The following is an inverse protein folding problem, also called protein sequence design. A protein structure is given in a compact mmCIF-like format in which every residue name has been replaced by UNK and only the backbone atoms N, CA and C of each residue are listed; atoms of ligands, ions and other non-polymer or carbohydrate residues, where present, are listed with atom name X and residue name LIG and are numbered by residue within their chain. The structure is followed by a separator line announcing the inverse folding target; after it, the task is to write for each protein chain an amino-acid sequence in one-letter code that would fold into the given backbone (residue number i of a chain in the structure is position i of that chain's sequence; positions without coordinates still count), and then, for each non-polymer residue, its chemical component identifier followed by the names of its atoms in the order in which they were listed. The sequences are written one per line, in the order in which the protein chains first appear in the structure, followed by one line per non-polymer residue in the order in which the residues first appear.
data_IF_881571178847
#
_entry.id   IF_881571178847
#
_cell.length_a   1.000
_cell.length_b   1.000
_cell.length_c   1.000
_cell.angle_alpha   90.00
_cell.angle_beta   90.00
_cell.angle_gamma   90.00
#
_symmetry.space_group_name_H-M   'P 1'
#
loop_
_entity.id
_entity.type
_entity.pdbx_description
1 polymer ?
#
# COMPACT_ATOMS: atom_id res chain seq x y z
N UNK A 1 16.63 24.35 -10.22
CA UNK A 1 16.67 23.95 -9.81
C UNK A 1 16.11 23.22 -9.52
N UNK A 2 15.70 22.88 -9.33
CA UNK A 2 15.25 22.06 -9.50
C UNK A 2 14.88 21.59 -9.51
N UNK A 3 15.57 21.66 -9.15
CA UNK A 3 14.86 21.43 -8.65
C UNK A 3 13.88 20.89 -8.25
N UNK A 4 13.76 21.02 -8.64
CA UNK A 4 12.69 21.13 -7.84
C UNK A 4 12.27 20.33 -7.49
N UNK A 5 12.50 18.91 -7.99
CA UNK A 5 11.56 17.87 -7.87
C UNK A 5 10.92 18.28 -7.07
N UNK A 6 9.53 17.84 -7.75
CA UNK A 6 8.03 18.16 -6.89
C UNK A 6 7.77 17.42 -5.67
N UNK A 7 7.52 17.61 -4.61
CA UNK A 7 7.81 16.65 -3.80
C UNK A 7 6.85 15.36 -4.00
N UNK A 8 8.10 14.30 -3.44
CA UNK A 8 7.32 12.99 -4.04
C UNK A 8 5.78 13.48 -3.00
N UNK A 9 4.53 12.49 -4.29
CA UNK A 9 3.29 12.27 -3.70
C UNK A 9 3.43 10.57 -2.62
N UNK A 10 2.14 10.80 -1.21
CA UNK A 10 2.66 9.58 -0.70
C UNK A 10 1.74 8.65 -1.84
N UNK A 11 1.63 7.85 -1.27
CA UNK A 11 0.96 6.87 -1.61
C UNK A 11 -0.34 6.78 -2.02
N UNK A 12 -1.26 7.23 -0.88
CA UNK A 12 -2.47 7.44 -1.09
C UNK A 12 -3.01 8.64 -2.03
N UNK A 13 -1.94 9.61 -2.38
CA UNK A 13 -2.19 10.76 -3.21
C UNK A 13 -2.64 10.16 -4.62
N UNK A 14 -1.08 9.21 -4.82
CA UNK A 14 -0.99 8.43 -6.26
C UNK A 14 -2.11 7.86 -6.48
N UNK A 15 -2.54 6.86 -5.33
CA UNK A 15 -3.82 6.12 -5.59
C UNK A 15 -5.42 7.05 -6.53
N UNK A 16 -5.29 8.26 -4.99
CA UNK A 16 -6.37 8.95 -5.82
C UNK A 16 -6.38 9.51 -6.91
N UNK A 17 -4.90 10.11 -7.66
CA UNK A 17 -4.98 10.23 -8.63
C UNK A 17 -5.57 9.88 -9.73
N UNK A 18 -5.18 8.36 -9.37
CA UNK A 18 -5.86 7.13 -10.32
C UNK A 18 -7.40 7.52 -10.46
N UNK A 19 -7.76 7.13 -8.69
CA UNK A 19 -9.07 7.18 -9.15
C UNK A 19 -10.22 8.24 -9.58
N UNK A 20 -9.59 9.79 -10.04
CA UNK A 20 -10.12 10.90 -10.92
C UNK A 20 -9.66 10.53 -12.00
N UNK A 21 -9.14 9.96 -12.74
CA UNK A 21 -8.67 9.82 -14.22
C UNK A 21 -10.07 9.17 -15.03
N UNK A 22 -10.05 9.34 -15.87
CA UNK A 22 -11.79 8.89 -16.65
C UNK A 22 -11.25 7.56 -17.62
N UNK A 23 -10.10 7.61 -17.98
CA UNK A 23 -9.80 6.42 -18.64
C UNK A 23 -8.54 5.61 -18.29
N UNK A 24 -8.62 4.44 -18.76
CA UNK A 24 -7.62 3.29 -18.88
C UNK A 24 -6.34 3.69 -18.68
N UNK A 25 -5.80 4.03 -19.86
CA UNK A 25 -4.89 4.77 -20.64
C UNK A 25 -4.45 5.98 -18.87
N UNK A 26 -5.55 6.64 -18.87
CA UNK A 26 -4.82 7.74 -17.85
C UNK A 26 -4.24 7.13 -16.72
N UNK A 27 -5.10 6.19 -16.37
CA UNK A 27 -4.87 5.81 -14.90
C UNK A 27 -3.47 4.68 -15.50
N UNK A 28 -3.31 4.15 -15.81
CA UNK A 28 -2.04 3.24 -16.14
C UNK A 28 -1.04 4.60 -16.35
N UNK A 29 -1.19 5.82 -17.02
CA UNK A 29 0.05 6.55 -16.78
C UNK A 29 0.57 7.39 -15.62
N UNK A 30 -0.79 7.28 -15.11
CA UNK A 30 -0.22 7.93 -13.68
C UNK A 30 0.51 6.89 -12.54
N UNK A 31 -0.08 5.20 -12.60
CA UNK A 31 0.95 4.47 -12.03
C UNK A 31 2.22 4.59 -12.33
N UNK A 32 2.24 4.81 -13.78
CA UNK A 32 3.66 4.07 -14.60
C UNK A 32 4.47 5.52 -14.39
N UNK A 33 3.89 6.88 -14.20
CA UNK A 33 5.07 7.81 -13.76
C UNK A 33 5.31 8.00 -12.52
N UNK A 34 4.78 6.80 -11.10
CA UNK A 34 5.46 7.17 -9.91
C UNK A 34 5.28 5.78 -9.54
N UNK A 35 5.70 5.13 -10.46
CA UNK A 35 6.27 3.46 -10.42
C UNK A 35 7.90 3.99 -9.15
N UNK A 36 7.54 2.84 -8.50
CA UNK A 36 8.39 2.50 -7.28
C UNK A 36 8.34 1.70 -6.63
N UNK A 37 9.22 0.86 -5.38
CA UNK A 37 9.10 -0.35 -5.07
C UNK A 37 7.94 -0.27 -3.89
N UNK A 38 7.72 1.07 -3.35
CA UNK A 38 6.54 0.87 -2.19
C UNK A 38 5.03 0.54 -2.99
N UNK A 39 5.27 1.67 -4.13
CA UNK A 39 3.63 1.42 -5.03
C UNK A 39 3.36 -0.07 -5.47
N UNK A 40 4.68 -0.76 -6.13
CA UNK A 40 4.22 -2.28 -6.41
C UNK A 40 4.00 -3.00 -5.14
N UNK A 41 4.49 -3.01 -4.25
CA UNK A 41 4.37 -3.56 -2.76
C UNK A 41 2.55 -3.27 -2.81
N UNK A 42 2.37 -1.98 -2.57
CA UNK A 42 0.74 -1.94 -2.10
C UNK A 42 -0.11 -2.91 -2.98
N UNK A 43 0.34 -2.57 -4.43
CA UNK A 43 -0.35 -2.91 -5.04
C UNK A 43 -0.32 -4.61 -5.27
N UNK A 44 0.91 -5.28 -5.25
CA UNK A 44 0.86 -6.73 -5.14
C UNK A 44 0.08 -7.12 -4.11
N UNK A 45 0.26 -6.52 -2.92
CA UNK A 45 -0.29 -6.90 -1.72
C UNK A 45 -1.91 -6.93 -1.15
N UNK A 46 -1.94 -6.11 -2.16
CA UNK A 46 -3.99 -5.81 -2.43
C UNK A 46 -4.34 -6.65 -3.56
N UNK A 47 -3.64 -6.83 -4.40
CA UNK A 47 -4.47 -7.30 -5.90
C UNK A 47 -3.57 -8.95 -5.70
N UNK A 48 -2.52 -9.49 -5.52
CA UNK A 48 -2.48 -11.11 -5.63
C UNK A 48 -2.61 -11.82 -4.85
N UNK A 49 -3.54 -13.14 -5.18
CA UNK A 49 -4.14 -13.71 -4.44
C UNK A 49 -2.85 -14.61 -3.53
N UNK A 50 -1.83 -15.13 -4.48
CA UNK A 50 -1.06 -15.52 -3.84
C UNK A 50 -0.45 -15.41 -2.45
N UNK A 51 -0.39 -13.49 -2.41
CA UNK A 51 -0.29 -13.00 -1.09
C UNK A 51 -1.03 -12.72 0.19
N UNK A 52 -1.23 -13.60 1.05
CA UNK A 52 -1.96 -14.05 2.16
C UNK A 52 -1.37 -13.00 3.39
N UNK A 53 -2.20 -12.66 4.08
CA UNK A 53 -1.60 -11.98 5.70
C UNK A 53 -2.14 -12.38 6.47
N UNK A 54 -1.31 -12.56 7.72
CA UNK A 54 -1.48 -13.47 8.93
C UNK A 54 -2.04 -12.63 9.82
N UNK A 55 -2.61 -11.35 9.81
CA UNK A 55 -3.20 -10.97 10.57
C UNK A 55 -4.45 -10.60 10.40
N UNK A 56 -5.35 -10.79 11.70
CA UNK A 56 -6.83 -10.49 11.29
C UNK A 56 -7.19 -9.48 10.80
N UNK A 57 -8.53 -10.04 10.37
CA UNK A 57 -9.01 -8.70 9.44
C UNK A 57 -9.74 -7.54 10.38
N UNK A 58 -9.51 -6.60 9.71
CA UNK A 58 -10.67 -5.59 10.14
C UNK A 58 -9.52 -4.89 10.62
N UNK A 59 -10.38 -3.23 11.44
CA UNK A 59 -8.59 -1.88 11.47
C UNK A 59 -8.47 -2.17 13.27
N UNK A 60 -7.04 -2.10 13.27
CA UNK A 60 -6.94 -2.53 14.99
C UNK A 60 -6.65 -1.48 15.42
N UNK A 61 -7.00 -1.61 16.80
CA UNK A 61 -6.56 0.00 17.36
C UNK A 61 -5.19 0.88 17.50
N UNK A 62 -5.39 1.23 16.89
CA UNK A 62 -3.73 2.52 16.84
C UNK A 62 -4.31 3.86 16.76
N UNK A 63 -2.95 4.64 17.13
CA UNK A 63 -3.27 6.53 17.40
C UNK A 63 -2.73 6.62 15.84
N UNK A 64 -3.82 7.61 15.13
CA UNK A 64 -2.93 7.97 13.94
C UNK A 64 -1.95 9.18 14.03
N UNK A 65 -0.57 8.95 12.93
CA UNK A 65 0.08 9.74 13.11
C UNK A 65 -0.61 11.29 12.92
N UNK A 66 0.38 12.50 13.27
CA UNK A 66 -0.11 13.64 12.57
C UNK A 66 0.58 13.78 11.17
N UNK A 67 -0.89 14.59 10.55
CA UNK A 67 -0.73 14.22 8.82
C UNK A 67 0.23 14.84 8.49
N UNK A 68 0.27 16.34 9.31
CA UNK A 68 1.67 17.50 8.59
C UNK A 68 3.06 17.07 8.87
N UNK A 69 3.12 15.91 9.65
CA UNK A 69 4.77 15.77 10.03
C UNK A 69 4.47 13.97 10.51
N UNK A 70 4.39 13.42 9.70
CA UNK A 70 3.86 11.95 10.26
C UNK A 70 5.87 11.32 10.50
N UNK A 71 6.08 10.55 11.20
CA UNK A 71 7.32 9.95 11.77
C UNK A 71 8.06 9.31 10.95
N UNK A 72 7.26 8.49 9.71
CA UNK A 72 7.65 7.87 8.55
C UNK A 72 7.01 7.73 7.57
N UNK A 73 7.13 7.22 6.84
CA UNK A 73 6.83 7.10 5.10
C UNK A 73 6.24 5.74 4.59
N UNK A 74 5.40 5.86 3.99
CA UNK A 74 5.00 4.35 3.21
C UNK A 74 6.07 3.70 1.91
N UNK A 75 7.02 4.83 1.94
CA UNK A 75 7.78 4.67 1.34
C UNK A 75 8.71 3.43 1.66
N UNK A 76 9.23 3.89 3.12
CA UNK A 76 10.18 2.80 3.97
C UNK A 76 9.54 1.91 4.12
N UNK A 77 8.08 1.89 4.85
CA UNK A 77 7.52 1.19 5.78
C UNK A 77 6.94 0.27 4.68
N UNK A 78 7.22 0.42 3.53
CA UNK A 78 6.73 -1.12 2.97
C UNK A 78 7.59 -2.29 2.47
N UNK A 79 8.38 -2.08 3.41
CA UNK A 79 9.63 -3.21 2.94
C UNK A 79 9.35 -4.25 4.47
N UNK A 80 8.45 -3.78 5.21
CA UNK A 80 7.97 -4.29 6.36
C UNK A 80 6.65 -5.81 5.73
N UNK A 81 5.79 -5.23 5.00
CA UNK A 81 4.96 -6.29 4.57
C UNK A 81 5.52 -7.43 4.61
N UNK A 82 7.00 -7.90 4.18
CA UNK A 82 7.02 -9.31 4.27
C UNK A 82 6.55 -9.90 5.55
N UNK A 83 6.45 -9.49 6.93
CA UNK A 83 6.87 -10.09 7.83
C UNK A 83 5.06 -10.23 8.38
N UNK A 84 4.07 -9.54 7.61
CA UNK A 84 3.21 -9.98 7.92
C UNK A 84 2.20 -11.04 6.66
N UNK A 85 2.72 -11.06 5.67
CA UNK A 85 2.33 -12.17 4.84
C UNK A 85 2.41 -13.85 5.33
N UNK A 86 2.05 -14.61 4.68
CA UNK A 86 1.58 -15.79 4.90
C UNK A 86 2.96 -16.47 4.69
N UNK A 87 3.94 -16.96 5.18
CA UNK A 87 5.12 -18.06 4.38
C UNK A 87 6.33 -16.55 4.43
N UNK A 88 6.28 -15.75 5.03
CA UNK A 88 7.74 -14.81 5.22
C UNK A 88 7.99 -14.81 6.45
N UNK A 89 9.11 -13.93 6.78
CA UNK A 89 9.56 -13.98 7.99
C UNK A 89 9.07 -13.97 9.52
N UNK A 90 7.85 -13.16 9.15
CA UNK A 90 6.60 -13.26 9.95
C UNK A 90 6.05 -14.16 11.07
N UNK A 91 6.02 -15.30 10.56
CA UNK A 91 5.17 -16.51 10.60
C UNK A 91 6.27 -17.10 11.94
N UNK A 92 7.55 -16.51 12.35
CA UNK A 92 8.53 -17.41 13.15
C UNK A 92 7.91 -16.89 14.12
N UNK A 93 7.58 -14.96 14.51
CA UNK A 93 7.16 -14.59 15.41
C UNK A 93 6.00 -14.96 15.91
N UNK A 94 5.73 -14.60 17.37
CA UNK A 94 4.10 -14.56 17.90
C UNK A 94 3.29 -13.86 17.53
N UNK A 95 2.17 -14.07 17.21
CA UNK A 95 1.02 -13.66 16.71
C UNK A 95 0.77 -12.05 17.03
N UNK A 96 1.09 -11.98 18.49
CA UNK A 96 0.52 -10.57 19.40
C UNK A 96 1.72 -9.70 18.92
N UNK A 97 3.29 -10.57 18.43
CA UNK A 97 4.25 -9.26 18.03
C UNK A 97 4.64 -8.40 16.85
N UNK A 98 3.65 -9.86 15.74
CA UNK A 98 3.30 -9.21 14.78
C UNK A 98 2.43 -8.68 14.80
N UNK A 99 1.39 -8.48 15.27
CA UNK A 99 0.30 -7.12 15.17
C UNK A 99 0.88 -5.97 15.84
N UNK A 100 1.59 -5.98 16.79
CA UNK A 100 2.30 -5.08 17.35
C UNK A 100 3.09 -4.04 16.26
N UNK A 101 3.93 -4.89 15.22
CA UNK A 101 4.62 -4.59 14.55
C UNK A 101 3.57 -3.85 13.39
N UNK A 102 2.97 -4.33 13.07
CA UNK A 102 1.83 -3.83 12.02
C UNK A 102 1.19 -2.21 12.37
N UNK A 103 0.80 -2.64 14.02
CA UNK A 103 -0.05 -1.22 14.25
C UNK A 103 1.31 -0.12 14.68
N UNK A 104 2.37 -0.11 14.62
CA UNK A 104 3.72 0.60 14.76
C UNK A 104 3.33 1.46 13.15
N UNK A 105 3.68 0.39 12.35
CA UNK A 105 3.52 0.65 10.65
C UNK A 105 2.50 1.53 10.41
N UNK A 106 1.64 1.42 10.86
CA UNK A 106 0.35 2.25 11.25
C UNK A 106 0.21 3.77 11.47
N UNK A 107 0.94 3.29 12.62
CA UNK A 107 0.96 5.46 13.68
C UNK A 107 2.31 6.16 13.08
N UNK A 108 3.20 5.36 11.90
CA UNK A 108 4.00 6.07 11.75
C UNK A 108 4.23 6.93 10.58
N UNK A 109 3.09 6.24 9.88
CA UNK A 109 3.16 7.19 8.55
C UNK A 109 1.11 8.23 8.24
N UNK A 110 1.14 8.63 7.30
CA UNK A 110 0.88 9.21 7.25
C UNK A 110 -1.09 8.43 7.01
N UNK A 111 -1.82 9.29 7.87
CA UNK A 111 -3.25 8.61 8.30
C UNK A 111 -3.99 8.48 7.21
N UNK A 112 -3.48 8.47 6.10
CA UNK A 112 -4.53 7.99 4.80
C UNK A 112 -4.06 7.14 4.54
N UNK A 113 -2.50 6.72 4.69
CA UNK A 113 -1.72 5.54 4.50
C UNK A 113 -1.93 4.97 4.83
N UNK A 114 -2.10 4.96 6.03
CA UNK A 114 -2.45 3.78 7.22
C UNK A 114 -3.93 3.00 6.40
N UNK A 115 -4.63 4.14 6.75
CA UNK A 115 -6.02 3.02 5.74
C UNK A 115 -5.70 2.56 4.71
N UNK A 116 -4.91 3.20 3.88
CA UNK A 116 -4.63 2.22 2.96
C UNK A 116 -3.70 0.72 3.06
N UNK A 117 -3.09 0.98 4.03
CA UNK A 117 -2.53 -0.39 4.25
C UNK A 117 -3.69 -1.54 4.84
N UNK A 118 -4.93 -0.89 5.58
CA UNK A 118 -5.48 -1.87 6.36
C UNK A 118 -6.35 -2.42 4.98
N UNK A 119 -6.39 -1.35 4.15
CA UNK A 119 -7.29 -1.90 2.97
C UNK A 119 -5.89 -3.29 2.50
N UNK A 120 -5.20 -3.29 1.99
CA UNK A 120 -4.31 -3.79 1.47
C UNK A 120 -4.23 -5.10 2.35
N UNK A 121 -4.06 -5.25 3.29
CA UNK A 121 -4.34 -6.14 4.61
C UNK A 121 -5.76 -7.19 4.31
N UNK A 122 -6.47 -6.15 4.14
CA UNK A 122 -8.39 -6.79 4.13
C UNK A 122 -8.36 -7.22 2.64
N UNK A 123 -7.81 -7.29 1.68
CA UNK A 123 -7.85 -6.83 -0.03
C UNK A 123 -9.32 -6.07 -0.30
N UNK A 124 -9.30 -4.86 0.09
CA UNK A 124 -10.17 -3.90 0.04
C UNK A 124 -9.76 -2.77 -1.29
N UNK A 125 -8.79 -2.62 -1.73
CA UNK A 125 -8.23 -2.28 -2.10
C UNK A 125 -9.12 -1.43 -3.22
N UNK A 126 -9.59 -1.99 -4.09
CA UNK A 126 -10.56 -2.17 -4.85
C UNK A 126 -11.53 -0.98 -4.89
N UNK A 127 -12.38 -1.31 -3.50
CA UNK A 127 -13.32 -0.70 -3.08
C UNK A 127 -13.32 0.34 -2.50
N UNK A 128 -11.48 0.95 -2.04
CA UNK A 128 -11.61 1.84 -1.16
C UNK A 128 -10.93 3.09 -2.56
N UNK A 129 -10.63 2.34 -4.00
CA UNK A 129 -9.89 3.30 -5.01
C UNK A 129 -11.07 3.28 -6.23
N UNK A 130 -11.93 4.01 -6.33
CA UNK A 130 -12.55 3.52 -7.53
C UNK A 130 -11.95 3.82 -8.99
N UNK A 131 -12.13 2.82 -9.94
CA UNK A 131 -11.03 2.15 -11.03
C UNK A 131 -9.93 1.94 -10.73
N UNK A 132 -9.55 1.07 -9.50
CA UNK A 132 -8.63 0.76 -9.34
C UNK A 132 -8.65 -0.77 -9.57
N UNK A 133 -8.10 -1.51 -9.94
CA UNK A 133 -8.22 -3.12 -10.17
C UNK A 133 -7.39 -4.05 -10.60
N UNK A 134 -7.53 -5.45 -10.37
CA UNK A 134 -6.50 -6.45 -10.41
C UNK A 134 -6.43 -6.38 -11.56
N UNK A 135 -6.98 -6.15 -12.60
CA UNK A 135 -6.98 -6.12 -14.49
C UNK A 135 -5.71 -4.68 -14.46
N UNK A 136 -6.20 -3.97 -14.17
CA UNK A 136 -5.48 -2.48 -14.53
C UNK A 136 -3.86 -3.03 -13.98
N UNK A 137 -3.97 -3.40 -12.40
CA UNK A 137 -2.72 -3.74 -12.18
C UNK A 137 -1.88 -4.20 -13.28
N UNK A 138 -2.55 -5.64 -13.42
CA UNK A 138 -1.45 -6.54 -14.45
C UNK A 138 -1.78 -5.92 -15.61
N UNK A 139 -2.34 -5.01 -16.14
CA UNK A 139 -1.99 -4.47 -17.50
C UNK A 139 -0.81 -3.13 -17.16
N UNK A 140 -0.89 -2.71 -16.44
CA UNK A 140 0.14 -1.92 -15.86
C UNK A 140 1.82 -2.13 -15.85
N UNK A 141 1.74 -3.37 -14.72
CA UNK A 141 2.91 -4.03 -14.43
C UNK A 141 2.67 -5.57 -14.51
N UNK A 142 2.65 -6.18 -16.14
CA UNK A 142 2.36 -7.58 -16.29
C UNK A 142 3.34 -8.51 -15.33
N UNK A 143 4.54 -8.39 -14.66
CA UNK A 143 4.67 -9.22 -13.93
C UNK A 143 4.60 -9.52 -12.37
N UNK A 144 4.44 -8.08 -12.35
CA UNK A 144 4.19 -7.88 -10.83
C UNK A 144 2.89 -8.73 -10.10
N UNK A 145 1.90 -9.49 -10.86
CA UNK A 145 1.40 -10.22 -9.77
C UNK A 145 1.20 -11.81 -10.55
N UNK A 146 1.24 -12.53 -9.64
CA UNK A 146 1.15 -13.95 -9.85
C UNK A 146 -0.24 -14.31 -10.75
N UNK A 147 -0.04 -14.94 -11.69
CA UNK A 147 -1.12 -15.55 -12.13
C UNK A 147 -1.62 -17.15 -11.83
#
# INVERSE_FOLDING_TARGET
MAVNKPKNLTIHEILTRVSTRQTKEERIEVLKEHNCLALRDVLKGGFDDTIQFILPEGEPPYEPAPEMNPPSSLYKMSKQFRYFAVGGPGERLPRARVEQMFIRVLESIHPKDAELVIAVKDKQLAGKYRGLSKKLVEETFPTLIVK
#
